data_IF_513931342936
#
_entry.id   IF_513931342936
#
_cell.length_a   1.000
_cell.length_b   1.000
_cell.length_c   1.000
_cell.angle_alpha   90.00
_cell.angle_beta   90.00
_cell.angle_gamma   90.00
#
_symmetry.space_group_name_H-M   'P 1'
#
loop_
_entity.id
_entity.type
_entity.pdbx_description
1 polymer ?
#
# COMPACT_ATOMS: atom_id res chain seq x y z
N UNK A 1 52.03 7.34 -45.47
CA UNK A 1 51.09 7.16 -46.33
C UNK A 1 49.96 7.94 -46.32
N UNK A 2 49.62 8.56 -47.26
CA UNK A 2 49.17 8.89 -48.58
C UNK A 2 47.42 7.81 -48.32
N UNK A 3 45.92 8.82 -48.80
CA UNK A 3 45.78 10.07 -49.07
C UNK A 3 44.04 9.46 -49.32
N UNK A 4 43.52 11.00 -49.10
CA UNK A 4 41.66 10.71 -49.75
C UNK A 4 41.37 10.17 -50.66
N UNK A 5 40.18 9.82 -51.06
CA UNK A 5 39.64 9.62 -52.27
C UNK A 5 37.82 9.72 -51.78
N UNK A 6 37.74 10.50 -52.31
CA UNK A 6 35.57 10.26 -52.62
C UNK A 6 35.61 9.38 -53.69
N UNK A 7 34.45 8.85 -54.63
CA UNK A 7 33.72 8.37 -55.73
C UNK A 7 32.78 7.18 -55.73
N UNK A 8 31.67 7.34 -55.92
CA UNK A 8 30.72 7.59 -56.89
C UNK A 8 29.67 7.30 -56.61
N UNK A 9 28.53 7.76 -57.08
CA UNK A 9 27.35 7.50 -57.44
C UNK A 9 27.60 6.58 -58.91
N UNK A 10 26.33 5.42 -58.59
CA UNK A 10 26.11 4.86 -59.70
C UNK A 10 24.77 4.40 -59.83
N UNK A 11 23.70 5.01 -60.71
CA UNK A 11 22.73 4.62 -60.77
C UNK A 11 22.31 3.51 -62.01
N UNK A 12 21.35 2.67 -61.15
CA UNK A 12 21.12 1.90 -62.11
C UNK A 12 19.67 1.65 -62.36
N UNK A 13 19.45 2.06 -63.29
CA UNK A 13 17.74 2.31 -63.47
C UNK A 13 17.24 0.15 -64.17
N UNK A 14 16.27 -0.08 -63.49
CA UNK A 14 15.73 -1.13 -63.93
C UNK A 14 14.56 -1.74 -64.08
N UNK A 15 13.87 -1.15 -65.07
CA UNK A 15 12.18 -1.52 -65.57
C UNK A 15 11.84 -2.92 -64.93
N UNK A 16 10.75 -2.67 -64.06
CA UNK A 16 9.88 -3.61 -63.87
C UNK A 16 8.36 -3.57 -64.20
N UNK A 17 7.56 -4.66 -64.97
CA UNK A 17 6.02 -3.81 -65.14
C UNK A 17 5.18 -4.55 -63.74
N UNK A 18 3.68 -4.08 -63.89
CA UNK A 18 2.81 -3.96 -62.76
C UNK A 18 2.94 -5.29 -62.24
N UNK A 19 2.65 -5.67 -61.25
CA UNK A 19 2.24 -6.90 -60.82
C UNK A 19 0.72 -6.48 -59.97
N UNK A 20 -0.37 -6.69 -60.49
CA UNK A 20 -1.69 -6.79 -60.01
C UNK A 20 -1.83 -7.30 -59.40
N UNK A 21 -1.68 -6.96 -57.75
CA UNK A 21 -2.09 -8.05 -56.69
C UNK A 21 -3.59 -7.22 -56.25
N UNK A 22 -4.35 -8.11 -56.58
CA UNK A 22 -5.89 -7.93 -55.79
C UNK A 22 -5.35 -8.09 -54.28
N UNK A 23 -5.32 -6.83 -53.48
CA UNK A 23 -5.51 -7.15 -52.08
C UNK A 23 -6.77 -7.02 -51.48
N UNK A 24 -6.97 -8.22 -50.76
CA UNK A 24 -8.39 -8.21 -49.88
C UNK A 24 -7.98 -7.36 -49.06
N UNK A 25 -8.85 -6.50 -48.48
CA UNK A 25 -8.62 -5.58 -47.53
C UNK A 25 -9.14 -6.40 -46.20
N UNK A 26 -7.39 -6.80 -45.33
CA UNK A 26 -7.65 -6.70 -43.87
C UNK A 26 -8.17 -5.41 -43.08
N UNK A 27 -9.43 -6.14 -43.03
CA UNK A 27 -10.45 -5.41 -41.68
C UNK A 27 -9.17 -5.86 -40.85
N UNK A 28 -8.32 -4.68 -40.07
CA UNK A 28 -7.78 -4.57 -38.74
C UNK A 28 -9.07 -4.30 -38.01
N UNK A 29 -9.13 -5.96 -37.53
CA UNK A 29 -10.46 -5.23 -35.93
C UNK A 29 -9.53 -4.45 -34.86
N UNK A 30 -9.24 -3.70 -35.11
CA UNK A 30 -8.90 -2.72 -33.73
C UNK A 30 -9.81 -3.38 -32.46
N UNK A 31 -9.33 -4.30 -32.10
CA UNK A 31 -9.96 -4.49 -30.72
C UNK A 31 -9.81 -3.69 -29.51
N UNK A 32 -10.87 -2.79 -29.34
CA UNK A 32 -10.86 -1.61 -28.23
C UNK A 32 -10.78 -2.73 -27.33
N UNK A 33 -9.62 -3.08 -26.55
CA UNK A 33 -9.57 -3.46 -25.16
C UNK A 33 -10.45 -2.76 -24.31
N UNK A 34 -11.52 -3.38 -23.88
CA UNK A 34 -12.49 -2.65 -22.90
C UNK A 34 -11.93 -2.19 -21.60
N UNK A 35 -11.20 -1.13 -21.33
CA UNK A 35 -11.21 -0.58 -20.12
C UNK A 35 -11.92 -1.39 -19.09
N UNK A 36 -10.71 -1.93 -17.96
CA UNK A 36 -11.66 -2.83 -16.84
C UNK A 36 -12.12 -1.92 -15.95
N UNK A 37 -13.23 -2.22 -15.74
CA UNK A 37 -13.99 -0.64 -14.39
C UNK A 37 -13.13 -0.41 -13.93
N UNK A 38 -12.99 0.57 -12.86
CA UNK A 38 -12.53 0.78 -11.75
C UNK A 38 -13.31 0.01 -10.68
N UNK A 39 -12.35 -0.61 -9.39
CA UNK A 39 -13.09 -1.72 -8.63
C UNK A 39 -14.14 -0.41 -8.21
N UNK A 40 -15.22 -0.86 -7.20
CA UNK A 40 -16.40 -0.08 -6.42
C UNK A 40 -15.36 0.04 -5.04
N UNK A 41 -15.21 1.20 -4.53
CA UNK A 41 -14.94 1.86 -3.20
C UNK A 41 -15.79 2.18 -2.29
N UNK A 42 -15.75 2.07 -0.85
CA UNK A 42 -16.33 2.62 -0.06
C UNK A 42 -15.58 2.90 1.05
N UNK A 43 -16.05 4.20 1.51
CA UNK A 43 -14.93 5.48 2.58
C UNK A 43 -15.04 4.42 3.71
N UNK A 44 -13.75 4.48 3.94
CA UNK A 44 -14.07 4.05 5.88
C UNK A 44 -14.56 5.23 6.92
N UNK A 45 -15.25 4.20 7.81
CA UNK A 45 -15.19 5.35 8.65
C UNK A 45 -14.57 5.78 9.53
N UNK A 46 -14.61 6.79 9.87
CA UNK A 46 -13.44 7.64 11.07
C UNK A 46 -12.82 6.93 12.18
N UNK A 47 -11.63 6.59 12.55
CA UNK A 47 -11.11 5.68 13.46
C UNK A 47 -11.39 6.76 15.09
N UNK A 48 -11.51 5.98 16.09
CA UNK A 48 -11.13 7.06 17.30
C UNK A 48 -10.57 8.04 17.54
N UNK A 49 -9.11 7.65 17.09
CA UNK A 49 -8.31 8.93 17.10
C UNK A 49 -8.51 10.01 15.84
N UNK A 50 -8.83 9.56 15.17
CA UNK A 50 -9.41 10.75 14.00
C UNK A 50 -10.24 11.64 14.12
N UNK A 51 -11.34 11.10 15.27
CA UNK A 51 -12.61 11.42 15.69
C UNK A 51 -12.06 12.74 16.53
N UNK A 52 -11.36 12.46 17.23
CA UNK A 52 -10.42 12.44 18.17
C UNK A 52 -9.68 14.18 17.92
N UNK A 53 -9.18 13.84 16.78
CA UNK A 53 -8.06 15.01 15.88
C UNK A 53 -8.59 15.74 15.59
N UNK A 54 -10.21 15.45 14.97
CA UNK A 54 -10.87 16.19 14.50
C UNK A 54 -11.56 17.33 15.30
N UNK A 55 -12.32 16.86 16.26
CA UNK A 55 -12.50 17.83 17.79
C UNK A 55 -11.58 18.89 18.26
N UNK A 56 -10.12 18.12 18.47
CA UNK A 56 -9.08 19.10 18.50
C UNK A 56 -8.16 20.03 17.96
N UNK A 57 -8.48 20.27 16.69
CA UNK A 57 -7.73 20.67 15.73
C UNK A 57 -6.19 20.16 15.02
N UNK A 58 -6.22 18.65 15.41
CA UNK A 58 -4.85 18.12 14.98
C UNK A 58 -5.13 17.14 13.41
N UNK A 59 -3.71 16.42 13.19
CA UNK A 59 -3.67 15.58 12.02
C UNK A 59 -4.86 14.53 11.97
N UNK A 60 -5.82 14.86 10.42
CA UNK A 60 -6.71 13.84 10.75
C UNK A 60 -6.19 12.90 9.19
N UNK A 61 -6.86 12.06 9.01
CA UNK A 61 -7.14 11.18 8.03
C UNK A 61 -7.55 12.08 6.95
N UNK A 62 -6.69 12.23 5.62
CA UNK A 62 -7.57 12.37 4.51
C UNK A 62 -7.58 11.11 3.57
N UNK A 63 -9.55 11.64 3.33
CA UNK A 63 -10.17 10.25 2.65
C UNK A 63 -9.51 10.07 1.59
N UNK A 64 -8.93 10.89 0.96
CA UNK A 64 -8.15 10.07 -0.29
C UNK A 64 -6.85 9.05 -0.40
N UNK A 65 -6.62 8.94 1.09
CA UNK A 65 -5.75 8.10 1.55
C UNK A 65 -7.11 6.63 1.56
N UNK A 66 -7.78 6.26 1.92
CA UNK A 66 -9.04 5.52 1.60
C UNK A 66 -8.68 4.77 -0.50
N UNK A 67 -7.90 5.87 -0.70
CA UNK A 67 -8.12 5.31 -2.40
C UNK A 67 -6.95 4.74 -2.65
N UNK A 68 -5.93 4.89 -2.07
CA UNK A 68 -4.37 4.74 -2.10
C UNK A 68 -4.71 2.97 -1.70
N UNK A 69 -4.82 2.67 -0.23
CA UNK A 69 -5.23 1.56 0.16
C UNK A 69 -5.67 0.66 -0.54
N UNK A 70 -6.65 1.08 -1.15
CA UNK A 70 -7.72 -0.25 -1.63
C UNK A 70 -7.16 0.01 -3.21
N UNK A 71 -6.89 0.43 -4.21
CA UNK A 71 -6.59 0.51 -4.99
C UNK A 71 -4.82 -0.62 -5.19
N UNK A 72 -4.24 -0.42 -3.89
CA UNK A 72 -3.19 -1.17 -3.43
C UNK A 72 -3.14 -2.54 -3.06
N UNK A 73 -4.22 -3.03 -2.46
CA UNK A 73 -4.61 -4.49 -2.41
C UNK A 73 -4.45 -5.53 -3.14
N UNK A 74 -3.91 -5.98 -2.99
CA UNK A 74 -3.62 -7.30 -4.23
C UNK A 74 -4.90 -8.22 -4.33
N UNK A 75 -5.69 -9.33 -4.83
CA UNK A 75 -6.80 -10.21 -4.67
C UNK A 75 -6.37 -11.32 -3.73
N UNK A 76 -5.58 -11.01 -3.31
CA UNK A 76 -5.13 -12.54 -2.25
C UNK A 76 -5.52 -11.92 -1.05
N UNK A 77 -5.66 -10.27 -0.75
CA UNK A 77 -5.68 -9.96 0.76
C UNK A 77 -7.38 -9.57 0.60
N UNK A 78 -8.53 -10.33 -0.89
CA UNK A 78 -9.47 -9.54 -0.51
C UNK A 78 -10.02 -10.89 -0.43
N UNK A 79 -9.05 -12.16 -0.25
CA UNK A 79 -9.92 -13.35 -0.73
C UNK A 79 -10.15 -14.51 0.69
N UNK A 80 -10.23 -15.69 0.81
CA UNK A 80 -10.37 -16.21 1.81
C UNK A 80 -8.54 -16.85 2.06
N UNK A 81 -7.58 -16.35 1.57
CA UNK A 81 -6.36 -16.69 1.93
C UNK A 81 -6.03 -15.56 2.85
N UNK A 82 -6.33 -14.50 3.45
CA UNK A 82 -6.26 -13.78 4.92
C UNK A 82 -6.03 -14.74 5.80
N UNK A 83 -5.49 -14.92 7.14
CA UNK A 83 -5.41 -15.80 7.94
C UNK A 83 -6.69 -15.24 8.89
N UNK A 84 -7.49 -16.41 9.61
CA UNK A 84 -8.83 -16.12 10.47
C UNK A 84 -8.70 -15.33 11.53
N UNK A 85 -7.47 -14.81 11.88
CA UNK A 85 -7.99 -14.18 13.03
C UNK A 85 -7.97 -12.47 12.85
N UNK A 86 -8.42 -12.43 11.59
CA UNK A 86 -8.92 -11.23 11.06
C UNK A 86 -10.46 -10.95 11.70
N UNK A 87 -11.13 -12.18 11.69
CA UNK A 87 -12.36 -12.44 12.25
C UNK A 87 -12.33 -11.30 13.83
N UNK A 88 -11.03 -11.74 14.02
CA UNK A 88 -11.42 -10.43 15.75
C UNK A 88 -11.59 -9.14 15.44
N UNK A 89 -11.44 -8.65 14.05
CA UNK A 89 -11.76 -7.22 14.62
C UNK A 89 -13.21 -7.09 13.16
N UNK A 90 -13.21 -7.92 12.12
CA UNK A 90 -13.98 -7.81 11.18
C UNK A 90 -14.95 -9.93 11.55
N UNK A 91 -15.81 -10.13 11.92
CA UNK A 91 -16.15 -11.18 12.22
C UNK A 91 -16.88 -12.15 10.64
N UNK A 92 -17.32 -11.08 9.89
CA UNK A 92 -17.89 -10.97 8.70
C UNK A 92 -17.13 -10.94 7.31
N UNK A 93 -15.96 -11.06 7.96
CA UNK A 93 -14.89 -10.70 6.54
C UNK A 93 -15.14 -11.64 5.22
N UNK A 94 -14.89 -12.75 5.76
CA UNK A 94 -14.44 -13.70 4.40
C UNK A 94 -16.36 -14.16 3.80
N UNK A 95 -17.65 -13.04 4.19
CA UNK A 95 -18.70 -13.14 3.43
C UNK A 95 -19.05 -11.84 2.88
N UNK A 96 -18.46 -10.46 2.98
CA UNK A 96 -18.83 -9.71 2.44
C UNK A 96 -18.46 -9.41 1.22
N UNK A 97 -19.09 -8.53 0.39
CA UNK A 97 -18.20 -7.79 -1.29
C UNK A 97 -17.02 -7.64 -0.64
N UNK A 98 -16.75 -7.36 -2.10
CA UNK A 98 -15.28 -7.16 -2.34
C UNK A 98 -14.87 -5.29 -1.72
N UNK A 99 -16.49 -4.27 -2.34
CA UNK A 99 -15.55 -3.09 -1.72
C UNK A 99 -16.07 -3.23 -0.62
N UNK A 100 -16.50 -3.78 0.56
CA UNK A 100 -16.57 -3.84 1.91
C UNK A 100 -15.32 -4.33 2.58
N UNK A 101 -14.46 -5.10 1.56
CA UNK A 101 -13.44 -5.88 2.21
C UNK A 101 -12.10 -4.63 2.45
N UNK A 102 -12.64 -3.98 1.16
CA UNK A 102 -11.56 -2.81 0.97
C UNK A 102 -11.76 -2.09 1.63
N UNK A 103 -12.75 -1.33 1.86
CA UNK A 103 -13.25 -0.46 2.90
C UNK A 103 -12.62 -1.02 4.54
N UNK A 104 -12.83 -2.06 4.88
CA UNK A 104 -12.01 -2.77 5.77
C UNK A 104 -10.28 -3.00 5.91
N UNK A 105 -9.55 -2.75 4.95
CA UNK A 105 -8.29 -2.91 4.99
C UNK A 105 -7.86 -0.99 5.26
N UNK A 106 -8.75 -0.26 4.38
CA UNK A 106 -8.65 1.18 4.10
C UNK A 106 -8.95 1.13 6.16
N UNK A 107 -9.53 1.32 6.33
CA UNK A 107 -9.62 1.39 8.36
C UNK A 107 -9.05 1.07 8.66
N UNK A 108 -8.24 -0.15 8.50
CA UNK A 108 -7.44 -1.17 9.27
C UNK A 108 -5.90 -0.04 9.03
N UNK A 109 -5.69 0.26 7.86
CA UNK A 109 -4.55 1.18 7.74
C UNK A 109 -4.65 2.33 8.60
N UNK A 110 -6.17 2.58 8.38
CA UNK A 110 -6.18 4.09 9.37
C UNK A 110 -5.62 4.08 10.62
N UNK A 111 -6.28 2.74 11.44
CA UNK A 111 -6.17 2.27 12.80
C UNK A 111 -4.67 2.60 13.09
N UNK A 112 -3.75 1.47 12.24
CA UNK A 112 -2.29 1.20 12.07
C UNK A 112 -1.55 2.62 12.25
N UNK A 113 -1.99 3.69 11.48
CA UNK A 113 -1.30 4.79 11.23
C UNK A 113 -1.47 5.62 12.33
N UNK A 114 -2.68 5.86 12.79
CA UNK A 114 -3.65 6.20 14.31
C UNK A 114 -2.69 5.84 15.30
N UNK A 115 -2.37 4.17 15.35
CA UNK A 115 -0.78 3.81 16.40
C UNK A 115 -0.17 4.12 15.98
N UNK A 116 1.00 4.10 15.42
CA UNK A 116 2.30 4.11 14.61
C UNK A 116 2.51 5.91 14.92
N UNK A 117 1.73 6.40 14.10
CA UNK A 117 2.41 7.81 14.13
C UNK A 117 0.95 8.87 14.43
N UNK A 118 0.26 8.77 14.78
CA UNK A 118 -0.72 9.35 15.81
C UNK A 118 -1.88 9.94 14.16
N UNK A 119 -1.40 9.67 12.79
CA UNK A 119 -1.96 9.86 11.77
C UNK A 119 -1.23 11.36 11.41
N UNK A 120 -0.13 11.55 12.09
CA UNK A 120 0.97 12.32 11.20
C UNK A 120 1.86 12.17 10.27
N UNK A 121 2.02 12.25 8.90
CA UNK A 121 2.72 11.84 7.82
C UNK A 121 4.23 11.98 8.30
N UNK A 122 4.92 13.02 8.80
CA UNK A 122 6.20 13.20 9.24
C UNK A 122 6.55 12.90 10.02
N UNK A 123 6.28 12.37 11.19
CA UNK A 123 6.85 11.82 12.47
C UNK A 123 7.37 11.16 11.70
N UNK A 124 8.59 11.18 12.82
CA UNK A 124 9.73 10.38 12.54
C UNK A 124 9.91 9.96 14.58
N UNK A 125 10.38 8.30 13.98
CA UNK A 125 11.01 8.11 15.99
C UNK A 125 12.33 7.19 15.47
N UNK A 126 13.00 7.59 16.34
CA UNK A 126 14.26 6.94 16.92
C UNK A 126 14.20 5.60 17.25
N UNK A 127 14.24 4.08 17.45
CA UNK A 127 14.52 3.11 18.29
C UNK A 127 15.27 3.70 19.21
N UNK A 128 14.05 3.80 20.65
CA UNK A 128 14.68 4.42 21.84
C UNK A 128 16.15 2.68 22.29
N UNK A 129 16.12 1.86 22.19
CA UNK A 129 16.58 1.08 22.36
C UNK A 129 17.86 0.62 21.73
N UNK A 130 18.91 0.67 22.12
CA UNK A 130 20.11 0.21 21.21
C UNK A 130 20.61 -0.71 20.61
N UNK A 131 20.09 -1.85 20.96
CA UNK A 131 19.82 -3.49 21.15
C UNK A 131 19.13 -3.95 19.62
N UNK A 132 17.66 -2.70 19.59
CA UNK A 132 17.03 -2.84 18.42
C UNK A 132 17.54 -2.23 17.40
N UNK A 133 18.40 -1.26 17.41
CA UNK A 133 18.89 -0.37 16.56
C UNK A 133 19.77 -0.94 15.13
N UNK A 134 19.48 -1.77 14.69
CA UNK A 134 19.79 -2.37 13.60
C UNK A 134 20.10 -1.41 12.49
N UNK A 135 20.77 -1.41 11.90
CA UNK A 135 21.70 -0.80 11.00
C UNK A 135 20.79 -0.82 9.56
N UNK A 136 20.42 -0.07 8.93
CA UNK A 136 19.30 0.25 7.86
C UNK A 136 20.50 -0.16 6.42
N UNK A 137 20.21 -1.28 6.24
CA UNK A 137 21.15 -1.55 4.91
C UNK A 137 20.78 -0.41 3.89
N UNK A 138 19.90 0.04 3.50
CA UNK A 138 19.81 1.43 2.36
C UNK A 138 20.56 2.56 2.81
N UNK A 139 20.21 3.38 3.92
CA UNK A 139 20.99 4.22 4.40
C UNK A 139 22.56 4.05 5.14
N UNK A 140 22.68 2.75 5.82
CA UNK A 140 23.92 2.81 6.65
C UNK A 140 23.67 3.26 7.78
N UNK A 141 22.82 3.79 8.42
CA UNK A 141 22.37 4.54 9.73
C UNK A 141 21.49 3.39 10.28
N UNK A 142 21.44 3.77 12.31
CA UNK A 142 20.71 3.45 13.24
C UNK A 142 19.09 3.30 12.57
N UNK A 143 18.19 2.52 12.05
CA UNK A 143 16.90 2.12 11.78
C UNK A 143 16.13 3.19 12.75
N UNK A 144 15.64 4.35 12.02
CA UNK A 144 14.89 4.97 12.23
C UNK A 144 13.21 4.99 11.38
N UNK A 145 12.79 5.43 11.83
CA UNK A 145 11.47 4.99 11.34
C UNK A 145 10.64 6.32 11.03
N UNK A 146 10.04 6.04 10.04
CA UNK A 146 9.68 7.21 9.20
C UNK A 146 7.85 7.26 8.83
N UNK A 147 6.98 8.46 8.97
CA UNK A 147 5.77 8.52 8.52
C UNK A 147 4.52 7.82 8.91
N UNK A 148 3.40 7.21 8.52
CA UNK A 148 2.29 7.08 8.91
C UNK A 148 2.21 5.66 9.46
N UNK A 149 3.34 4.91 8.80
CA UNK A 149 3.50 3.43 9.18
C UNK A 149 4.84 3.52 9.59
N UNK A 150 5.41 4.42 10.22
CA UNK A 150 6.55 3.90 10.80
C UNK A 150 7.63 3.29 10.01
N UNK A 151 7.84 3.65 8.78
CA UNK A 151 8.47 2.52 7.97
C UNK A 151 10.34 2.67 8.08
N UNK A 152 11.05 2.54 7.71
CA UNK A 152 12.35 2.39 6.90
C UNK A 152 12.50 2.44 5.52
N UNK A 153 14.07 2.77 5.27
CA UNK A 153 13.88 2.91 3.62
C UNK A 153 14.71 1.41 3.38
N UNK A 154 15.33 0.55 4.25
CA UNK A 154 15.05 -0.63 3.64
C UNK A 154 14.25 -1.70 3.49
N UNK A 155 13.19 -1.06 3.99
CA UNK A 155 11.72 -1.87 3.39
C UNK A 155 11.66 -1.16 1.88
N UNK A 156 12.52 -0.93 1.02
CA UNK A 156 12.65 -0.70 -0.59
C UNK A 156 13.10 -1.71 -0.85
N UNK A 157 14.17 -1.96 -0.49
CA UNK A 157 15.24 -3.27 -0.43
C UNK A 157 14.55 -4.82 -0.60
N UNK A 158 13.73 -4.64 0.74
CA UNK A 158 12.80 -5.78 0.69
C UNK A 158 11.82 -6.04 0.25
N UNK A 159 10.65 -5.09 0.27
CA UNK A 159 9.56 -5.59 -0.35
C UNK A 159 9.05 -3.92 -1.50
N UNK A 160 9.94 -4.17 -2.07
CA UNK A 160 9.91 -3.09 -3.58
C UNK A 160 9.04 -1.41 -2.98
N UNK A 161 9.70 -1.01 -1.95
CA UNK A 161 8.78 0.38 -2.03
C UNK A 161 9.13 1.50 -2.71
N UNK A 162 8.42 2.38 -3.33
CA UNK A 162 8.81 3.83 -3.87
C UNK A 162 9.36 4.23 -3.17
N UNK A 163 10.83 4.08 -2.25
CA UNK A 163 11.30 5.17 -1.10
C UNK A 163 12.75 5.52 -2.35
N UNK A 164 12.99 6.99 -2.40
CA UNK A 164 14.35 7.00 -3.26
C UNK A 164 14.72 7.92 -2.13
N UNK A 165 15.99 7.41 -1.62
CA UNK A 165 17.35 7.51 -0.25
C UNK A 165 18.00 8.65 -1.40
N UNK A 166 18.29 8.57 -2.51
CA UNK A 166 19.06 9.38 -2.72
C UNK A 166 18.81 10.52 -2.63
N UNK A 167 17.38 10.78 -3.38
CA UNK A 167 16.80 12.09 -3.02
C UNK A 167 16.79 12.55 -1.75
N UNK A 168 16.01 11.96 -0.97
CA UNK A 168 15.29 11.80 0.40
C UNK A 168 16.88 12.48 1.13
N UNK A 169 18.04 11.64 1.13
CA UNK A 169 18.95 12.34 2.01
C UNK A 169 19.49 13.19 2.16
N UNK A 170 19.21 14.46 0.78
CA UNK A 170 19.20 15.76 0.57
C UNK A 170 18.47 16.74 1.06
N UNK A 171 17.36 16.08 1.77
CA UNK A 171 16.43 16.89 2.71
C UNK A 171 15.94 16.92 4.08
N UNK A 172 15.59 17.85 4.81
CA UNK A 172 15.54 18.05 6.05
C UNK A 172 14.48 16.50 6.55
N UNK A 173 14.88 16.16 7.61
CA UNK A 173 14.35 14.99 8.41
C UNK A 173 12.54 14.36 7.85
N UNK A 174 12.06 16.20 8.58
CA UNK A 174 10.65 16.09 8.64
C UNK A 174 10.55 16.59 7.33
N UNK A 175 10.80 16.74 6.63
CA UNK A 175 10.61 17.12 5.34
C UNK A 175 9.56 16.17 4.26
N UNK A 176 8.36 16.85 4.18
CA UNK A 176 7.08 16.27 3.53
C UNK A 176 7.54 15.92 2.23
N UNK A 177 8.50 16.75 1.15
CA UNK A 177 9.04 16.54 0.04
C UNK A 177 9.76 14.63 0.08
N UNK A 178 10.35 14.18 1.14
CA UNK A 178 10.61 13.29 1.55
C UNK A 178 10.16 11.85 0.89
N UNK A 179 10.00 11.35 -0.03
CA UNK A 179 9.59 9.85 -0.84
C UNK A 179 8.45 8.82 0.24
N UNK A 180 9.92 8.58 1.46
CA UNK A 180 8.87 7.88 2.56
C UNK A 180 7.79 8.16 3.26
N UNK A 181 8.06 10.41 3.45
CA UNK A 181 6.71 10.54 3.82
C UNK A 181 5.55 10.82 3.73
N UNK A 182 5.74 10.53 2.11
CA UNK A 182 4.92 10.73 1.06
C UNK A 182 3.76 10.02 1.72
N UNK A 183 2.48 10.06 1.49
CA UNK A 183 1.10 9.18 2.59
C UNK A 183 1.22 7.91 1.07
N UNK A 184 1.37 8.35 -0.31
CA UNK A 184 1.11 7.32 -1.23
C UNK A 184 2.23 6.49 -1.16
N UNK A 185 3.17 6.70 -0.70
CA UNK A 185 4.29 5.34 -1.09
C UNK A 185 4.19 4.81 0.77
N UNK A 186 4.23 5.78 1.45
CA UNK A 186 4.44 5.14 2.80
C UNK A 186 2.85 3.91 2.69
N UNK A 187 1.90 4.28 2.41
CA UNK A 187 0.72 3.42 2.42
C UNK A 187 1.00 2.16 1.19
N UNK A 188 1.40 2.60 0.47
CA UNK A 188 1.05 1.39 -0.54
C UNK A 188 2.39 0.31 -0.41
N UNK A 189 2.99 0.90 0.60
CA UNK A 189 4.79 0.34 1.00
C UNK A 189 4.08 -0.71 2.19
N UNK A 190 3.67 -0.29 2.96
CA UNK A 190 2.78 -0.84 4.14
C UNK A 190 1.75 -2.15 3.57
N UNK A 191 0.82 -1.81 2.58
CA UNK A 191 0.29 -3.12 2.12
C UNK A 191 1.02 -4.46 1.24
N UNK A 192 1.99 -3.76 0.56
CA UNK A 192 3.16 -4.94 0.57
C UNK A 192 4.25 -5.72 1.51
N UNK A 193 4.36 -4.95 2.68
CA UNK A 193 4.77 -5.16 3.72
C UNK A 193 3.53 -6.69 4.59
N UNK A 194 1.88 -5.71 4.36
CA UNK A 194 1.01 -7.06 5.27
C UNK A 194 1.17 -7.95 4.19
N UNK A 195 0.67 -7.95 2.67
CA UNK A 195 0.63 -8.63 1.76
C UNK A 195 1.62 -9.87 2.24
N UNK A 196 3.22 -9.52 1.69
CA UNK A 196 4.16 -10.41 2.26
C UNK A 196 3.85 -11.13 3.38
N UNK A 197 3.42 -10.40 4.68
CA UNK A 197 3.25 -11.54 5.95
C UNK A 197 2.07 -12.55 5.55
N UNK A 198 1.03 -11.30 5.12
CA UNK A 198 -0.29 -12.97 5.49
C UNK A 198 -0.10 -13.92 4.35
N UNK A 199 0.26 -13.63 3.16
CA UNK A 199 -0.31 -13.99 2.25
C UNK A 199 0.76 -14.92 1.60
N UNK A 200 2.32 -14.00 1.52
CA UNK A 200 3.70 -15.25 0.97
C UNK A 200 3.94 -15.77 2.47
N UNK A 201 4.37 -15.23 3.65
CA UNK A 201 4.60 -15.95 4.87
C UNK A 201 3.56 -16.43 5.86
N UNK A 202 2.16 -16.88 5.15
CA UNK A 202 1.71 -17.29 5.86
C UNK A 202 1.43 -17.06 7.46
N UNK A 203 1.49 -16.25 7.96
CA UNK A 203 1.49 -15.44 9.09
C UNK A 203 0.42 -14.77 9.54
N UNK A 204 0.15 -15.13 11.09
CA UNK A 204 -1.35 -14.70 11.50
C UNK A 204 -1.67 -13.10 11.29
N UNK A 205 -2.06 -12.24 11.29
CA UNK A 205 -2.73 -11.02 11.51
C UNK A 205 -2.10 -9.86 12.91
N UNK A 206 -1.73 -10.92 13.68
CA UNK A 206 -1.19 -10.90 14.89
C UNK A 206 -0.70 -11.72 15.23
N UNK A 207 0.94 -10.71 15.21
CA UNK A 207 1.98 -12.08 15.25
C UNK A 207 3.20 -11.38 16.18
N UNK A 208 3.41 -11.94 16.96
CA UNK A 208 4.74 -11.77 17.91
C UNK A 208 6.06 -11.44 17.12
N UNK A 209 6.23 -11.95 15.82
CA UNK A 209 7.39 -11.73 14.64
C UNK A 209 6.95 -11.03 13.94
N UNK A 210 5.50 -10.33 13.62
CA UNK A 210 5.24 -9.26 12.62
C UNK A 210 6.08 -8.06 12.72
N UNK A 211 5.93 -7.36 11.42
CA UNK A 211 6.49 -5.95 11.35
C UNK A 211 6.43 -4.56 12.31
N UNK A 212 5.28 -4.80 12.77
CA UNK A 212 4.79 -3.70 13.42
C UNK A 212 4.69 -4.23 14.30
N UNK A 213 5.02 -3.97 15.64
CA UNK A 213 5.44 -4.07 17.67
C UNK A 213 3.62 -4.08 17.57
N UNK A 214 2.73 -2.98 16.91
CA UNK A 214 1.26 -2.66 17.01
C UNK A 214 0.38 -3.27 16.80
N UNK A 215 0.76 -4.88 15.85
CA UNK A 215 0.43 -5.76 15.63
C UNK A 215 0.60 -6.97 16.44
N UNK A 216 2.08 -6.89 17.61
CA UNK A 216 2.00 -7.90 19.00
C UNK A 216 1.15 -8.05 19.96
N UNK A 217 0.03 -9.01 20.23
CA UNK A 217 -0.77 -9.54 20.93
C UNK A 217 0.28 -8.67 22.58
N UNK A 218 -0.71 -8.46 23.50
CA UNK A 218 0.01 -8.49 25.06
C UNK A 218 1.03 -6.81 25.47
N UNK A 219 1.08 -6.27 24.00
CA UNK A 219 2.10 -5.00 24.08
C UNK A 219 1.24 -3.50 24.32
N UNK A 220 1.71 -2.93 24.71
CA UNK A 220 0.69 -1.07 25.05
C UNK A 220 0.27 -0.82 23.87
N UNK A 221 1.02 -1.10 22.42
CA UNK A 221 0.93 -0.57 20.88
C UNK A 221 0.00 -0.94 20.66
N UNK A 222 -0.02 -3.03 20.78
CA UNK A 222 -1.50 -3.48 20.21
C UNK A 222 -2.51 -2.79 21.06
N UNK A 223 -2.41 -2.53 22.42
CA UNK A 223 -3.94 -1.60 23.38
C UNK A 223 -4.23 -0.63 22.86
N UNK A 224 -3.34 -0.14 22.10
CA UNK A 224 -3.54 1.50 21.00
C UNK A 224 -4.25 1.43 19.96
N UNK A 225 -3.89 0.28 18.81
CA UNK A 225 -3.93 -0.32 17.64
C UNK A 225 -5.24 -0.60 18.10
N UNK A 226 -5.64 -1.28 18.91
CA UNK A 226 -7.18 -2.76 19.62
C UNK A 226 -8.25 -1.55 19.40
N UNK A 227 -7.62 -0.12 20.54
CA UNK A 227 -9.02 0.71 20.71
C UNK A 227 -8.84 1.60 19.63
N UNK A 228 -7.91 1.37 18.22
CA UNK A 228 -8.53 2.78 17.06
C UNK A 228 -9.42 1.19 16.30
N UNK A 229 -9.22 -0.47 16.56
CA UNK A 229 -10.11 -1.32 15.67
C UNK A 229 -11.55 -1.00 16.20
N UNK A 230 -11.73 -0.31 16.77
CA UNK A 230 -13.55 -0.46 17.61
C UNK A 230 -14.39 0.31 16.58
N UNK A 231 -14.33 0.81 15.83
CA UNK A 231 -15.24 1.75 14.82
C UNK A 231 -15.17 1.10 13.00
N UNK A 232 -15.05 -0.26 13.40
CA UNK A 232 -14.72 -1.13 11.84
C UNK A 232 -15.94 -0.78 11.04
N UNK A 233 -15.98 -0.72 9.69
CA UNK A 233 -17.11 -1.09 9.07
C UNK A 233 -18.37 -1.61 9.28
N UNK A 234 -19.67 -0.99 9.11
CA UNK A 234 -20.80 -1.64 9.20
C UNK A 234 -20.59 -2.91 9.15
N UNK A 235 -20.11 -3.55 7.76
CA UNK A 235 -20.56 -4.84 7.05
C UNK A 235 -19.61 -5.84 7.68
N UNK A 236 -18.56 -5.41 8.81
CA UNK A 236 -17.70 -6.92 9.80
C UNK A 236 -18.73 -6.87 10.52
N UNK A 237 -19.63 -6.49 11.26
CA UNK A 237 -21.13 -6.98 11.78
C UNK A 237 -21.65 -8.28 11.19
N UNK A 238 -21.89 -9.36 12.29
CA UNK A 238 -22.59 -10.23 11.60
C UNK A 238 -23.91 -10.06 12.13
N UNK A 239 -24.70 -9.84 10.66
CA UNK A 239 -26.48 -10.06 10.67
C UNK A 239 -27.01 -10.75 11.69
N UNK A 240 -27.41 -10.71 13.10
CA UNK A 240 -28.11 -11.75 13.60
C UNK A 240 -27.50 -11.88 15.27
N UNK A 241 -27.04 -10.40 15.77
CA UNK A 241 -27.22 -10.48 16.84
C UNK A 241 -28.75 -10.55 17.74
N UNK A 242 -29.33 -11.79 17.76
CA UNK A 242 -30.82 -12.00 18.75
C UNK A 242 -30.33 -11.56 20.09
N UNK A 243 -30.92 -10.30 20.56
CA UNK A 243 -31.12 -9.50 21.92
C UNK A 243 -31.42 -10.85 22.54
N UNK A 244 -30.44 -11.66 23.53
CA UNK A 244 -31.38 -12.26 24.40
C UNK A 244 -32.05 -11.45 25.18
N UNK A 245 -32.91 -11.53 25.56
CA UNK A 245 -33.97 -11.13 26.52
C UNK A 245 -33.84 -11.70 27.61
N UNK A 246 -33.45 -11.26 28.97
CA UNK A 246 -32.89 -11.00 29.65
C UNK A 246 -34.16 -11.59 30.40
N UNK A 247 -34.50 -12.80 31.02
CA UNK A 247 -35.39 -13.03 32.13
C UNK A 247 -35.15 -13.06 33.22
#
# INVERSE_FOLDING_TARGET
MNRGLRVAVALVVGMAAPIVAAGCGKHEAQATAAAVPAPAMKPAPPTPIDTKKAEVGGPTWDPEWDKIVELALPPAMLSGQVPHDVRRFCPAFYGMAEDDKRAFWAYFFQALAGAEAGLEPTVQAKHAQPEMAVKDEVTGHQSRTSGLLQLTYGDQKRYGCDFDWDHDKKLKIDDPDRTILQPKNNLECGVKILDHQLIEKHKPLLSSSGYWSTLRPGTVSYRVFAKQMTNVPAACRVAGGRKVASR
#
